data_IF_870903439727
#
_entry.id   IF_870903439727
#
_cell.length_a   1.000
_cell.length_b   1.000
_cell.length_c   1.000
_cell.angle_alpha   90.00
_cell.angle_beta   90.00
_cell.angle_gamma   90.00
#
_symmetry.space_group_name_H-M   'P 1'
#
loop_
_entity.id
_entity.type
_entity.pdbx_description
1 polymer ?
#
# COMPACT_ATOMS: atom_id res chain seq x y z
N UNK A 1 -5.24 67.61 19.67
CA UNK A 1 -4.90 66.33 19.93
C UNK A 1 -5.31 66.01 18.56
N UNK A 2 -4.88 66.34 17.47
CA UNK A 2 -5.23 66.06 15.74
C UNK A 2 -3.69 64.98 15.49
N UNK A 3 -2.43 64.55 16.24
CA UNK A 3 -1.40 63.54 16.00
C UNK A 3 -2.08 62.16 15.83
N UNK A 4 -2.55 62.13 17.07
CA UNK A 4 -3.38 60.19 17.44
C UNK A 4 -4.39 59.92 15.81
N UNK A 5 -4.91 60.92 15.59
CA UNK A 5 -5.83 60.64 14.53
C UNK A 5 -5.26 59.77 13.21
N UNK A 6 -3.93 60.90 13.26
CA UNK A 6 -2.88 60.45 11.46
C UNK A 6 -2.36 58.96 11.97
N UNK A 7 -1.71 58.91 13.29
CA UNK A 7 -1.00 57.87 13.65
C UNK A 7 -1.36 56.75 13.30
N UNK A 8 -2.86 56.83 14.24
CA UNK A 8 -3.87 55.86 13.95
C UNK A 8 -4.43 54.88 12.32
N UNK A 9 -4.48 56.14 11.59
CA UNK A 9 -4.60 55.32 10.47
C UNK A 9 -3.27 54.99 9.41
N UNK A 10 -2.72 55.39 9.86
CA UNK A 10 -1.24 54.74 9.34
C UNK A 10 -0.74 53.08 10.36
N UNK A 11 -0.96 53.27 11.51
CA UNK A 11 -0.75 51.77 11.98
C UNK A 11 -1.87 50.73 11.53
N UNK A 12 -3.25 51.13 11.27
CA UNK A 12 -4.02 50.33 10.54
C UNK A 12 -3.85 49.66 8.76
N UNK A 13 -3.22 50.67 8.37
CA UNK A 13 -2.97 50.93 6.68
C UNK A 13 -1.47 49.45 6.95
N UNK A 14 -0.48 49.56 7.88
CA UNK A 14 0.60 48.93 8.05
C UNK A 14 0.05 47.19 8.50
N UNK A 15 -1.08 47.34 9.97
CA UNK A 15 -1.52 46.13 10.22
C UNK A 15 -2.54 45.61 8.81
N UNK A 16 -3.35 45.92 8.11
CA UNK A 16 -3.65 45.41 6.82
C UNK A 16 -2.53 44.49 5.83
N UNK A 17 -1.45 45.28 5.47
CA UNK A 17 -0.42 45.20 4.69
C UNK A 17 0.69 43.41 5.19
N UNK A 18 0.27 44.01 7.40
CA UNK A 18 1.30 42.56 7.47
C UNK A 18 -0.14 41.40 7.36
N UNK A 19 -1.37 41.79 7.46
CA UNK A 19 -2.46 40.31 7.59
C UNK A 19 -2.67 40.04 6.33
N UNK A 20 -2.39 40.96 4.83
CA UNK A 20 -2.50 40.21 3.74
C UNK A 20 -0.89 39.48 3.77
N UNK A 21 0.15 39.73 3.76
CA UNK A 21 1.19 38.52 3.68
C UNK A 21 1.15 37.18 4.57
N UNK A 22 0.65 37.39 5.68
CA UNK A 22 0.73 36.38 6.78
C UNK A 22 -0.96 35.28 6.43
N UNK A 23 -1.84 35.83 5.59
CA UNK A 23 -3.24 35.41 5.03
C UNK A 23 -2.55 34.53 3.76
N UNK A 24 -1.32 34.74 3.09
CA UNK A 24 -0.72 34.47 1.52
C UNK A 24 -0.04 33.45 2.06
N UNK A 25 0.62 33.45 2.66
CA UNK A 25 1.80 32.44 3.70
C UNK A 25 0.58 31.06 4.33
N UNK A 26 -0.40 31.32 5.19
CA UNK A 26 -1.51 30.35 6.02
C UNK A 26 -1.99 29.91 4.66
N UNK A 27 -2.46 30.67 3.84
CA UNK A 27 -3.39 29.49 2.80
C UNK A 27 -2.25 28.53 2.25
N UNK A 28 -0.90 29.15 1.18
CA UNK A 28 -0.32 28.36 0.92
C UNK A 28 0.38 26.61 1.86
N UNK A 29 0.50 27.22 2.97
CA UNK A 29 0.44 25.78 4.28
C UNK A 29 -0.64 25.06 4.32
N UNK A 30 -1.86 25.52 4.47
CA UNK A 30 -3.15 24.99 4.21
C UNK A 30 -3.73 24.18 3.01
N UNK A 31 -3.60 24.48 2.00
CA UNK A 31 -3.71 24.02 0.82
C UNK A 31 -2.45 22.67 0.37
N UNK A 32 -1.13 23.03 0.80
CA UNK A 32 -0.14 21.79 0.88
C UNK A 32 -0.77 20.87 1.87
N UNK A 33 -0.83 20.74 3.21
CA UNK A 33 -1.54 20.27 3.99
C UNK A 33 -2.50 19.04 3.90
N UNK A 34 -3.29 20.18 2.64
CA UNK A 34 -4.72 19.05 2.47
C UNK A 34 -4.59 18.62 1.51
N UNK A 35 -3.66 18.96 0.37
CA UNK A 35 -3.20 18.14 -0.69
C UNK A 35 -2.64 16.66 -0.61
N UNK A 36 -1.90 16.84 0.41
CA UNK A 36 -0.79 15.12 0.98
C UNK A 36 -1.82 14.37 1.79
N UNK A 37 -2.38 15.24 2.21
CA UNK A 37 -3.72 14.06 3.30
C UNK A 37 -4.21 13.31 2.20
N UNK A 38 -4.81 14.07 0.99
CA UNK A 38 -5.57 13.75 0.19
C UNK A 38 -4.54 12.61 -0.71
N UNK A 39 -3.92 12.88 -0.80
CA UNK A 39 -2.39 11.95 -1.76
C UNK A 39 -2.44 10.93 -0.51
N UNK A 40 -2.16 11.05 0.49
CA UNK A 40 -1.78 9.87 1.35
C UNK A 40 -3.53 8.86 1.81
N UNK A 41 -4.31 9.48 1.73
CA UNK A 41 -5.35 8.99 1.99
C UNK A 41 -6.08 7.88 0.46
N UNK A 42 -5.23 8.82 -0.38
CA UNK A 42 -5.80 8.24 -2.08
C UNK A 42 -4.73 7.19 -2.40
N UNK A 43 -3.80 7.55 -1.90
CA UNK A 43 -2.39 6.72 -2.45
C UNK A 43 -2.35 4.87 -1.51
N UNK A 44 -3.03 5.60 -0.12
CA UNK A 44 -2.89 4.09 0.92
C UNK A 44 -4.26 3.47 0.62
N UNK A 45 -5.37 3.82 0.12
CA UNK A 45 -6.24 3.08 -0.23
C UNK A 45 -6.20 2.26 -1.45
N UNK A 46 -5.48 3.08 -2.36
CA UNK A 46 -5.24 2.63 -3.74
C UNK A 46 -4.16 1.19 -3.33
N UNK A 47 -3.19 1.17 -2.50
CA UNK A 47 -2.66 0.41 -2.38
C UNK A 47 -2.76 -1.05 -1.51
N UNK A 48 -3.54 -0.71 -0.56
CA UNK A 48 -4.69 -1.44 0.37
C UNK A 48 -5.53 -2.54 -0.88
N UNK A 49 -6.09 -1.68 -1.74
CA UNK A 49 -7.03 -2.31 -2.29
C UNK A 49 -6.43 -3.02 -3.33
N UNK A 50 -5.27 -2.89 -3.76
CA UNK A 50 -4.33 -3.56 -5.03
C UNK A 50 -3.70 -5.07 -3.79
N UNK A 51 -3.36 -4.71 -2.48
CA UNK A 51 -2.80 -5.81 -2.10
C UNK A 51 -3.93 -6.87 -1.40
N UNK A 52 -5.32 -6.30 -1.07
CA UNK A 52 -6.26 -6.95 -0.68
C UNK A 52 -6.96 -7.85 -1.78
N UNK A 53 -6.77 -6.89 -2.98
CA UNK A 53 -7.13 -8.12 -4.15
C UNK A 53 -6.05 -9.21 -4.44
N UNK A 54 -4.98 -8.88 -4.14
CA UNK A 54 -3.91 -9.90 -4.49
C UNK A 54 -4.03 -10.94 -3.69
N UNK A 55 -4.23 -10.51 -2.81
CA UNK A 55 -3.96 -11.44 -1.24
C UNK A 55 -5.49 -12.34 -1.36
N UNK A 56 -6.98 -11.89 -1.91
CA UNK A 56 -8.33 -12.29 -2.25
C UNK A 56 -7.86 -13.25 -3.60
N UNK A 57 -7.32 -12.70 -4.18
CA UNK A 57 -6.78 -13.61 -5.59
C UNK A 57 -6.22 -14.97 -5.70
N UNK A 58 -5.15 -14.83 -4.82
CA UNK A 58 -4.45 -15.80 -4.48
C UNK A 58 -4.99 -17.00 -3.40
N UNK A 59 -5.85 -16.00 -2.83
CA UNK A 59 -6.28 -17.17 -1.56
C UNK A 59 -7.97 -17.76 -1.68
N UNK A 60 -8.69 -16.92 -2.50
CA UNK A 60 -9.78 -17.80 -2.97
C UNK A 60 -10.51 -17.65 -4.17
N UNK A 61 -10.00 -16.56 -5.24
CA UNK A 61 -9.85 -16.38 -6.32
C UNK A 61 -9.03 -17.39 -7.37
N UNK A 62 -9.11 -17.16 -8.63
CA UNK A 62 -8.47 -17.86 -9.46
C UNK A 62 -6.98 -18.50 -9.68
N UNK A 63 -6.71 -17.65 -8.83
CA UNK A 63 -5.09 -17.21 -8.44
C UNK A 63 -4.22 -18.43 -7.54
N UNK A 64 -5.40 -19.68 -6.86
CA UNK A 64 -5.43 -20.48 -6.08
C UNK A 64 -4.19 -21.67 -6.62
N UNK A 65 -3.50 -21.74 -6.70
CA UNK A 65 -3.09 -23.28 -7.26
C UNK A 65 -3.81 -24.58 -6.64
N UNK A 66 -4.02 -25.22 -7.81
CA UNK A 66 -4.59 -26.57 -7.48
C UNK A 66 -3.81 -27.88 -6.71
N UNK A 67 -4.60 -28.44 -5.68
CA UNK A 67 -4.04 -29.30 -5.04
C UNK A 67 -3.25 -29.92 -5.62
N UNK A 68 -2.21 -30.24 -5.47
CA UNK A 68 -1.22 -31.53 -5.96
C UNK A 68 -1.80 -32.47 -5.08
N UNK A 69 -2.21 -33.50 -6.54
CA UNK A 69 -2.86 -34.67 -6.18
C UNK A 69 -1.01 -35.21 -6.12
N UNK A 70 -0.44 -36.04 -4.89
CA UNK A 70 0.30 -36.85 -5.14
C UNK A 70 0.50 -38.20 -5.61
N UNK A 71 1.27 -38.41 -6.92
CA UNK A 71 0.75 -39.73 -7.38
C UNK A 71 2.00 -40.71 -6.67
N UNK A 72 1.45 -41.32 -6.05
CA UNK A 72 2.15 -42.43 -5.38
C UNK A 72 3.34 -43.34 -6.42
N UNK A 73 4.69 -42.91 -6.02
CA UNK A 73 5.64 -43.64 -6.16
C UNK A 73 5.67 -45.08 -6.24
N UNK A 74 6.14 -45.90 -7.88
CA UNK A 74 6.13 -47.18 -7.74
C UNK A 74 6.67 -47.64 -7.00
N UNK A 75 5.97 -48.87 -6.12
CA UNK A 75 6.63 -49.18 -5.08
C UNK A 75 7.58 -50.71 -6.04
N UNK A 76 8.81 -50.81 -5.55
CA UNK A 76 9.98 -52.03 -5.98
C UNK A 76 9.02 -53.11 -5.83
N UNK A 77 9.66 -53.50 -7.28
CA UNK A 77 8.85 -55.48 -7.20
C UNK A 77 9.69 -56.15 -6.75
N UNK A 78 9.35 -56.92 -6.03
CA UNK A 78 9.79 -58.21 -5.89
C UNK A 78 11.09 -58.83 -6.44
N UNK A 79 11.88 -59.20 -6.54
CA UNK A 79 12.88 -60.26 -7.68
C UNK A 79 11.99 -61.52 -7.66
N UNK A 80 11.95 -61.96 -8.69
CA UNK A 80 10.97 -63.12 -9.17
C UNK A 80 12.28 -64.30 -8.77
N UNK A 81 11.56 -65.35 -7.76
CA UNK A 81 12.19 -66.56 -7.69
C UNK A 81 13.11 -66.97 -8.33
N UNK A 82 14.37 -66.77 -8.31
CA UNK A 82 15.48 -67.79 -9.25
C UNK A 82 14.96 -69.37 -9.36
N UNK A 83 14.76 -70.15 -10.06
CA UNK A 83 15.05 -71.14 -10.28
C UNK A 83 16.28 -72.07 -10.24
N UNK A 84 16.72 -72.78 -8.95
CA UNK A 84 17.64 -73.52 -9.05
C UNK A 84 18.30 -74.67 -9.80
N UNK A 85 18.79 -74.60 -10.84
CA UNK A 85 18.69 -76.21 -11.62
C UNK A 85 19.09 -77.22 -10.89
N UNK A 86 18.04 -78.51 -10.73
CA UNK A 86 18.04 -79.94 -10.10
C UNK A 86 19.49 -80.45 -10.76
N UNK A 87 20.53 -81.23 -10.00
CA UNK A 87 21.83 -81.44 -10.34
C UNK A 87 21.50 -83.09 -10.63
N UNK A 88 21.71 -82.86 -12.20
CA UNK A 88 21.30 -83.93 -12.99
C UNK A 88 22.67 -85.20 -12.03
N UNK A 89 21.68 -86.59 -11.83
CA UNK A 89 22.53 -87.58 -11.18
C UNK A 89 23.57 -88.65 -12.39
#
# INVERSE_FOLDING_TARGET
MAAGNKQQRAERERARLYQARRAHHDAQITRRRRDNILAGLGGGLLVLAVLGGQIAYYTVGPGVSSPVVETPSPAPSDPAPTSTPEPTS
#
